data_IF_223836049483
#
_entry.id   IF_223836049483
#
_cell.length_a   1.000
_cell.length_b   1.000
_cell.length_c   1.000
_cell.angle_alpha   90.00
_cell.angle_beta   90.00
_cell.angle_gamma   90.00
#
_symmetry.space_group_name_H-M   'P 1'
#
loop_
_entity.id
_entity.type
_entity.pdbx_description
1 polymer ?
#
# COMPACT_ATOMS: atom_id res chain seq x y z
N UNK A 1 -57.31 24.74 25.32
CA UNK A 1 -57.33 23.73 24.72
C UNK A 1 -55.61 22.55 24.35
N UNK A 2 -55.16 21.80 25.50
CA UNK A 2 -54.00 21.48 24.51
C UNK A 2 -54.48 19.87 24.80
N UNK A 3 -54.28 18.94 23.49
CA UNK A 3 -54.54 17.89 24.02
C UNK A 3 -53.24 16.74 24.33
N UNK A 4 -52.91 16.54 25.40
CA UNK A 4 -51.96 15.39 25.65
C UNK A 4 -52.32 14.12 24.92
N UNK A 5 -51.59 13.51 23.95
CA UNK A 5 -51.54 12.20 23.50
C UNK A 5 -50.85 11.40 24.54
N UNK A 6 -51.01 10.84 25.53
CA UNK A 6 -49.95 9.12 26.14
C UNK A 6 -50.06 8.37 25.25
N UNK A 7 -48.82 8.00 24.66
CA UNK A 7 -49.01 6.61 23.94
C UNK A 7 -48.08 5.44 25.27
N UNK A 8 -49.05 4.94 25.28
CA UNK A 8 -49.06 3.88 26.09
C UNK A 8 -47.68 2.69 25.66
N UNK A 9 -46.43 2.35 26.10
CA UNK A 9 -45.83 1.62 25.63
C UNK A 9 -46.15 0.23 26.58
N UNK A 10 -46.93 -1.17 25.33
CA UNK A 10 -46.41 -2.07 25.79
C UNK A 10 -45.18 -3.20 26.10
N UNK A 11 -45.08 -3.78 26.76
CA UNK A 11 -43.48 -4.33 27.21
C UNK A 11 -43.37 -5.85 26.02
N UNK A 12 -42.62 -5.98 25.07
CA UNK A 12 -42.77 -7.12 24.20
C UNK A 12 -41.88 -7.83 25.18
N UNK A 13 -42.41 -8.90 25.40
CA UNK A 13 -40.99 -10.58 25.67
C UNK A 13 -40.11 -10.51 24.85
N UNK A 14 -38.78 -10.32 25.53
CA UNK A 14 -37.25 -11.33 25.17
C UNK A 14 -37.97 -12.50 25.55
N UNK A 15 -37.84 -13.34 24.68
CA UNK A 15 -37.57 -14.76 25.09
C UNK A 15 -36.67 -15.39 24.49
N UNK A 16 -35.52 -15.86 25.62
CA UNK A 16 -34.55 -16.74 25.73
C UNK A 16 -34.38 -17.73 24.51
N UNK A 17 -33.72 -18.34 23.32
CA UNK A 17 -33.38 -18.68 23.11
C UNK A 17 -31.89 -19.76 23.42
N UNK A 18 -31.81 -20.59 23.96
CA UNK A 18 -30.80 -21.32 24.36
C UNK A 18 -30.17 -22.54 23.20
N UNK A 19 -29.33 -21.85 22.77
CA UNK A 19 -28.19 -22.60 21.59
C UNK A 19 -26.96 -23.05 21.79
N UNK A 20 -26.68 -24.16 22.61
CA UNK A 20 -25.62 -24.55 23.13
C UNK A 20 -24.80 -25.42 21.71
N UNK A 21 -23.86 -24.66 20.92
CA UNK A 21 -23.71 -25.31 20.20
C UNK A 21 -21.74 -24.19 19.97
N UNK A 22 -20.32 -25.10 20.75
CA UNK A 22 -19.48 -24.63 20.27
C UNK A 22 -18.67 -23.06 20.27
N UNK A 23 -18.31 -22.58 21.60
CA UNK A 23 -16.52 -21.92 21.80
C UNK A 23 -16.35 -22.78 20.48
N UNK A 24 -16.11 -22.22 19.38
CA UNK A 24 -14.85 -21.78 18.61
C UNK A 24 -14.07 -20.79 19.37
N UNK A 25 -13.25 -21.23 19.96
CA UNK A 25 -12.14 -20.06 20.02
C UNK A 25 -11.60 -19.93 18.00
N UNK A 26 -12.15 -18.71 18.06
CA UNK A 26 -11.37 -18.50 16.95
C UNK A 26 -9.99 -18.00 17.49
N UNK A 27 -9.39 -18.68 17.88
CA UNK A 27 -7.82 -18.03 17.98
C UNK A 27 -7.41 -17.71 16.06
N UNK A 28 -7.53 -16.63 15.99
CA UNK A 28 -7.03 -15.88 14.96
C UNK A 28 -5.36 -16.28 14.88
N UNK A 29 -5.31 -17.50 14.12
CA UNK A 29 -4.04 -18.21 14.00
C UNK A 29 -3.46 -17.27 13.64
N UNK A 30 -1.86 -16.73 14.13
CA UNK A 30 -1.07 -15.73 13.85
C UNK A 30 0.41 -16.09 12.59
N UNK A 31 -0.76 -15.97 11.71
CA UNK A 31 -0.10 -16.45 10.21
C UNK A 31 1.03 -16.05 9.58
N UNK A 32 2.36 -16.31 9.35
CA UNK A 32 3.18 -15.10 8.46
C UNK A 32 3.03 -15.05 6.80
N UNK A 33 2.65 -13.97 6.99
CA UNK A 33 1.70 -13.59 5.48
C UNK A 33 2.62 -13.06 4.49
N UNK A 34 2.99 -12.99 3.62
CA UNK A 34 3.77 -12.19 2.84
C UNK A 34 3.37 -11.75 1.01
N UNK A 35 2.84 -10.78 1.18
CA UNK A 35 2.61 -10.16 -0.42
C UNK A 35 3.76 -9.84 -1.42
N UNK A 36 3.85 -10.62 -2.66
CA UNK A 36 4.96 -9.67 -3.55
C UNK A 36 4.04 -9.42 -4.91
N UNK A 37 5.28 -8.45 -5.46
CA UNK A 37 4.88 -7.71 -6.58
C UNK A 37 6.03 -7.76 -7.49
N UNK A 38 5.70 -7.85 -8.81
CA UNK A 38 6.91 -7.44 -9.41
C UNK A 38 6.82 -6.52 -10.70
N UNK A 39 8.26 -5.55 -10.78
CA UNK A 39 7.84 -4.78 -12.30
C UNK A 39 9.53 -5.61 -13.17
N UNK A 40 8.63 -5.52 -14.40
CA UNK A 40 9.78 -6.13 -15.62
C UNK A 40 10.31 -5.19 -16.46
N UNK A 41 11.96 -5.31 -16.66
CA UNK A 41 12.35 -4.58 -17.48
C UNK A 41 13.00 -5.63 -18.65
N UNK A 42 13.42 -5.22 -19.17
CA UNK A 42 13.82 -5.87 -20.65
C UNK A 42 15.43 -7.04 -19.97
N UNK A 43 15.69 -6.16 -18.99
CA UNK A 43 17.22 -6.65 -18.71
C UNK A 43 17.41 -7.03 -16.93
N UNK A 44 16.39 -6.63 -16.02
CA UNK A 44 16.20 -7.12 -14.71
C UNK A 44 14.65 -6.90 -14.34
N UNK A 45 14.19 -7.62 -13.14
CA UNK A 45 13.08 -7.56 -12.25
C UNK A 45 13.49 -6.88 -11.20
N UNK A 46 12.58 -5.96 -10.94
CA UNK A 46 12.21 -5.64 -9.53
C UNK A 46 11.61 -6.28 -8.76
N UNK A 47 11.61 -6.31 -8.18
CA UNK A 47 11.01 -7.13 -7.00
C UNK A 47 10.67 -6.51 -5.55
N UNK A 48 8.81 -6.66 -5.55
CA UNK A 48 9.19 -5.92 -4.27
C UNK A 48 7.98 -6.82 -3.01
N UNK A 49 8.17 -7.08 -2.07
CA UNK A 49 7.01 -7.95 -1.09
C UNK A 49 6.99 -6.60 0.11
N UNK A 50 5.98 -7.40 0.54
CA UNK A 50 5.25 -6.62 2.12
C UNK A 50 5.49 -7.93 3.10
N UNK A 51 5.32 -7.90 4.09
CA UNK A 51 4.33 -8.21 5.46
C UNK A 51 2.84 -8.12 5.51
N UNK A 52 2.07 -8.72 5.52
CA UNK A 52 0.69 -8.53 5.04
C UNK A 52 -0.23 -7.95 6.68
N UNK A 53 0.29 -8.46 7.77
CA UNK A 53 0.30 -8.29 8.95
C UNK A 53 0.88 -7.88 9.95
N UNK A 54 1.17 -6.66 11.07
CA UNK A 54 1.95 -6.65 12.28
C UNK A 54 3.16 -7.36 12.72
N UNK A 55 2.64 -9.06 12.51
CA UNK A 55 3.08 -9.80 13.14
C UNK A 55 4.16 -10.60 12.20
N UNK A 56 3.51 -10.38 10.97
CA UNK A 56 4.54 -10.50 10.24
C UNK A 56 5.71 -10.04 9.82
N UNK A 57 5.34 -8.71 9.75
CA UNK A 57 6.68 -7.67 9.97
C UNK A 57 7.42 -7.43 11.17
N UNK A 58 7.32 -7.87 12.43
CA UNK A 58 7.89 -8.38 13.48
C UNK A 58 8.94 -9.24 13.60
N UNK A 59 8.16 -10.44 12.76
CA UNK A 59 8.65 -11.92 12.39
C UNK A 59 9.50 -11.73 11.28
N UNK A 60 10.10 -11.58 10.03
CA UNK A 60 10.63 -11.01 9.19
C UNK A 60 11.46 -9.91 9.62
N UNK A 61 11.59 -8.84 10.18
CA UNK A 61 12.32 -8.00 10.41
C UNK A 61 13.35 -8.76 11.39
N UNK A 62 12.90 -9.24 12.35
CA UNK A 62 13.62 -10.43 13.26
C UNK A 62 14.32 -11.22 12.67
N UNK A 63 14.01 -12.01 11.80
CA UNK A 63 14.89 -13.14 10.99
C UNK A 63 15.18 -13.04 10.03
N UNK A 64 14.56 -12.39 9.06
CA UNK A 64 15.30 -11.92 7.56
C UNK A 64 13.72 -12.82 6.62
N UNK A 65 14.30 -12.96 5.12
CA UNK A 65 13.58 -13.16 4.07
C UNK A 65 14.80 -14.54 3.22
N UNK A 66 14.20 -15.28 2.47
CA UNK A 66 15.13 -15.99 2.24
C UNK A 66 13.45 -15.62 0.34
N UNK A 67 15.14 -15.42 -0.82
CA UNK A 67 14.41 -14.91 -2.21
C UNK A 67 14.84 -16.26 -2.86
N UNK A 68 14.22 -16.96 -3.94
CA UNK A 68 14.57 -18.24 -4.44
C UNK A 68 14.02 -17.58 -5.94
N UNK A 69 14.57 -18.31 -7.08
CA UNK A 69 14.51 -17.77 -8.36
C UNK A 69 14.49 -19.73 -8.76
N UNK A 70 13.63 -20.09 -9.64
CA UNK A 70 13.54 -21.20 -10.52
C UNK A 70 13.26 -20.60 -12.09
N UNK A 71 13.76 -21.62 -12.96
CA UNK A 71 13.23 -21.12 -14.53
C UNK A 71 12.30 -22.08 -14.98
N UNK A 72 11.19 -22.11 -15.42
CA UNK A 72 10.09 -22.66 -16.06
C UNK A 72 10.12 -22.85 -17.23
N UNK A 73 10.19 -21.84 -18.13
CA UNK A 73 10.67 -21.92 -19.41
C UNK A 73 11.68 -21.38 -20.16
N UNK A 74 12.28 -22.08 -21.02
CA UNK A 74 13.19 -21.99 -21.67
C UNK A 74 12.96 -21.62 -23.78
N UNK A 75 12.77 -20.45 -23.94
CA UNK A 75 12.27 -20.46 -25.75
C UNK A 75 10.86 -20.82 -25.82
N UNK A 76 10.26 -20.56 -24.63
CA UNK A 76 8.79 -21.39 -25.10
C UNK A 76 8.30 -22.80 -24.53
N UNK A 77 9.48 -23.18 -24.51
CA UNK A 77 9.32 -24.68 -23.89
C UNK A 77 9.16 -24.80 -22.40
N UNK A 78 8.22 -25.50 -22.31
CA UNK A 78 8.53 -25.91 -20.16
C UNK A 78 9.51 -26.84 -20.13
N UNK A 79 10.13 -26.46 -18.57
CA UNK A 79 11.23 -27.80 -18.20
C UNK A 79 9.96 -28.48 -17.75
N UNK A 80 10.75 -29.87 -17.58
CA UNK A 80 10.11 -30.80 -16.87
C UNK A 80 10.03 -30.46 -15.24
N UNK A 81 9.26 -31.08 -14.15
CA UNK A 81 9.52 -30.72 -12.61
C UNK A 81 10.93 -30.71 -12.30
N UNK A 82 11.92 -31.99 -12.63
CA UNK A 82 13.25 -32.37 -12.41
C UNK A 82 14.58 -30.77 -12.78
N UNK A 83 13.90 -30.65 -13.90
CA UNK A 83 15.00 -29.85 -14.74
C UNK A 83 14.79 -27.94 -13.87
N UNK A 84 13.14 -27.69 -13.23
CA UNK A 84 12.35 -26.80 -13.07
C UNK A 84 13.46 -26.52 -10.95
N UNK A 85 13.68 -27.37 -10.40
CA UNK A 85 13.50 -27.63 -9.48
C UNK A 85 15.42 -27.25 -9.55
N UNK A 86 16.21 -28.07 -10.87
CA UNK A 86 17.60 -28.51 -10.63
C UNK A 86 18.44 -26.84 -11.12
N UNK A 87 17.44 -26.04 -11.79
CA UNK A 87 17.45 -24.60 -11.92
C UNK A 87 17.22 -23.39 -10.59
N UNK A 88 17.06 -23.86 -9.43
CA UNK A 88 17.02 -22.86 -8.19
C UNK A 88 18.22 -22.33 -8.23
N UNK A 89 17.78 -20.83 -7.55
CA UNK A 89 19.05 -19.71 -7.15
C UNK A 89 18.62 -19.41 -6.39
N UNK A 90 19.60 -19.44 -5.28
CA UNK A 90 18.79 -18.46 -4.27
C UNK A 90 19.44 -16.95 -4.23
N UNK A 91 18.77 -16.31 -4.35
CA UNK A 91 18.75 -14.73 -4.71
C UNK A 91 19.01 -14.06 -3.61
N UNK A 92 18.37 -14.29 -2.49
CA UNK A 92 18.47 -14.02 -0.96
C UNK A 92 18.45 -15.22 0.54
N UNK A 93 19.38 -15.37 1.13
CA UNK A 93 19.12 -16.37 2.39
C UNK A 93 19.61 -15.83 3.52
N UNK A 94 18.24 -15.29 4.17
CA UNK A 94 18.54 -14.65 5.73
C UNK A 94 18.64 -13.33 5.33
N UNK A 95 18.23 -12.70 4.69
CA UNK A 95 18.56 -11.50 4.63
C UNK A 95 17.48 -10.64 5.53
N UNK A 96 18.12 -9.65 6.36
CA UNK A 96 16.34 -8.45 7.18
C UNK A 96 17.58 -7.12 6.93
N UNK A 97 16.25 -6.17 7.23
CA UNK A 97 16.96 -4.77 7.57
C UNK A 97 18.55 -4.66 8.07
N UNK A 98 18.84 -3.63 7.00
CA UNK A 98 20.08 -3.30 7.23
C UNK A 98 20.80 -2.37 8.64
N UNK A 99 21.64 -2.53 9.27
CA UNK A 99 21.98 -1.94 10.64
C UNK A 99 21.25 -0.45 10.42
N UNK A 100 20.75 -0.36 11.66
CA UNK A 100 20.11 1.32 12.09
C UNK A 100 22.08 1.77 11.71
N UNK A 101 23.07 1.81 11.93
CA UNK A 101 24.24 2.95 12.08
C UNK A 101 24.51 3.60 10.83
N UNK A 102 24.29 2.80 9.50
CA UNK A 102 24.18 3.26 8.06
C UNK A 102 23.02 3.41 7.28
N UNK A 103 21.78 3.43 7.99
CA UNK A 103 21.06 4.29 7.21
C UNK A 103 20.99 5.44 6.62
N UNK A 104 21.63 6.94 7.85
CA UNK A 104 21.73 7.89 7.02
C UNK A 104 22.72 8.09 6.40
N UNK A 105 23.90 7.12 6.01
CA UNK A 105 25.21 7.31 5.20
C UNK A 105 24.89 6.73 4.04
N UNK A 106 23.63 6.02 3.84
CA UNK A 106 23.13 5.37 2.56
C UNK A 106 21.83 6.51 2.31
N UNK A 107 20.77 6.90 3.18
CA UNK A 107 19.78 7.69 2.57
C UNK A 107 19.50 8.20 3.96
N UNK A 108 20.07 9.90 3.56
CA UNK A 108 19.24 10.99 4.78
C UNK A 108 17.82 11.12 4.27
N UNK A 109 16.88 10.90 3.37
CA UNK A 109 15.30 11.33 3.36
C UNK A 109 14.25 10.85 4.72
N UNK A 110 13.70 12.24 4.35
CA UNK A 110 12.60 11.81 5.81
C UNK A 110 12.16 10.13 5.73
N UNK A 111 11.97 9.58 4.31
CA UNK A 111 11.54 8.19 4.47
C UNK A 111 12.10 7.26 4.82
N UNK A 112 13.97 7.24 4.66
CA UNK A 112 14.67 6.66 5.19
C UNK A 112 14.22 6.36 6.64
N UNK A 113 14.34 8.06 7.49
CA UNK A 113 14.10 8.15 8.82
C UNK A 113 12.97 7.17 9.47
N UNK A 114 11.91 7.67 9.02
CA UNK A 114 10.54 6.73 9.20
C UNK A 114 10.51 5.54 8.98
N UNK A 115 11.33 5.10 8.02
CA UNK A 115 11.64 3.45 8.06
C UNK A 115 13.18 2.82 9.33
N UNK A 116 13.83 3.41 9.47
CA UNK A 116 14.64 3.06 10.59
C UNK A 116 14.13 3.78 11.69
N UNK A 117 12.98 4.62 11.87
CA UNK A 117 12.81 5.04 13.29
C UNK A 117 11.09 3.85 13.90
N UNK A 118 10.46 3.06 12.60
CA UNK A 118 9.79 2.12 12.79
C UNK A 118 10.55 0.74 12.68
N UNK A 119 12.06 0.68 12.40
CA UNK A 119 12.42 -1.04 12.50
C UNK A 119 13.04 -0.81 14.29
N UNK A 120 13.98 0.43 14.23
CA UNK A 120 15.16 0.14 15.47
C UNK A 120 14.68 1.75 16.59
N UNK A 121 13.49 2.04 16.84
CA UNK A 121 12.89 3.84 17.28
C UNK A 121 12.45 2.59 18.57
N UNK A 122 13.26 3.54 19.63
CA UNK A 122 12.72 3.09 21.38
C UNK A 122 11.51 2.60 21.67
N UNK A 123 11.39 2.15 22.46
CA UNK A 123 9.48 2.20 22.76
C UNK A 123 9.38 3.08 23.72
N UNK A 124 8.16 4.00 23.67
CA UNK A 124 8.21 5.13 24.77
C UNK A 124 7.49 4.59 25.63
N UNK A 125 8.23 4.23 26.87
CA UNK A 125 7.97 3.69 28.10
C UNK A 125 7.84 4.64 29.36
N UNK A 126 7.08 5.22 28.70
CA UNK A 126 6.22 6.11 30.37
C UNK A 126 6.14 5.77 31.40
N UNK A 127 6.82 5.57 32.41
CA UNK A 127 6.94 5.60 33.92
C UNK A 127 5.51 4.79 34.66
N UNK A 128 5.24 3.61 35.19
CA UNK A 128 4.69 3.45 36.60
C UNK A 128 3.28 2.76 36.70
N UNK A 129 3.22 1.77 36.91
CA UNK A 129 2.06 1.05 38.02
C UNK A 129 1.00 1.82 38.25
N UNK A 130 -0.41 1.32 38.23
CA UNK A 130 -1.63 0.66 38.85
C UNK A 130 -2.53 0.18 38.19
N UNK A 131 -2.24 0.58 36.75
CA UNK A 131 -4.06 0.28 36.25
C UNK A 131 -3.50 -0.69 34.57
N UNK A 132 -2.44 -1.18 34.86
CA UNK A 132 -1.37 -1.17 33.68
C UNK A 132 -2.13 -1.95 32.43
N UNK A 133 -2.82 -3.03 32.77
CA UNK A 133 -2.47 -4.52 32.23
C UNK A 133 -3.25 -4.28 30.54
N UNK A 134 -4.55 -3.48 30.96
CA UNK A 134 -4.95 -2.80 29.28
C UNK A 134 -4.48 -2.15 28.80
N UNK A 135 -4.52 -0.90 29.04
CA UNK A 135 -3.93 -0.01 28.42
C UNK A 135 -2.77 0.27 28.07
N UNK A 136 -1.94 -0.91 28.83
CA UNK A 136 -0.21 -0.94 28.39
C UNK A 136 -0.47 -1.62 27.03
N UNK A 137 -1.11 -3.40 26.84
CA UNK A 137 -1.71 -3.98 25.57
C UNK A 137 -2.12 -3.51 24.91
N UNK A 138 -3.39 -2.51 25.22
CA UNK A 138 -3.62 -1.74 24.05
C UNK A 138 -2.40 -0.85 23.42
N UNK A 139 -1.80 -0.07 24.24
CA UNK A 139 -0.21 0.83 23.68
C UNK A 139 0.56 0.20 22.71
N UNK A 140 0.73 -1.10 23.75
CA UNK A 140 1.86 -1.82 22.53
C UNK A 140 1.76 -2.24 21.31
N UNK A 141 -0.01 -2.93 21.83
CA UNK A 141 -0.79 -2.91 20.28
C UNK A 141 -0.24 -2.15 18.89
N UNK A 142 -1.18 -0.92 19.86
CA UNK A 142 -1.52 0.28 18.58
C UNK A 142 0.59 1.15 18.18
N UNK A 143 1.59 0.54 18.95
CA UNK A 143 3.06 1.21 18.48
C UNK A 143 3.44 0.22 17.89
N UNK A 144 2.95 -1.28 17.34
CA UNK A 144 3.29 -2.39 16.42
C UNK A 144 2.55 -1.87 15.39
N UNK A 145 1.15 -1.69 15.40
CA UNK A 145 0.37 -1.47 14.51
C UNK A 145 1.00 -0.16 13.68
N UNK A 146 1.43 1.15 13.89
CA UNK A 146 2.15 2.37 13.69
C UNK A 146 3.31 2.06 13.25
N UNK A 147 4.17 1.02 13.48
CA UNK A 147 5.45 0.74 13.23
C UNK A 147 5.20 -0.08 11.88
N UNK A 148 4.27 -0.79 11.54
CA UNK A 148 4.00 -1.38 10.40
C UNK A 148 3.53 -0.78 9.63
N UNK A 149 2.75 0.42 9.88
CA UNK A 149 2.27 1.11 8.64
C UNK A 149 3.01 2.16 8.03
N UNK A 150 3.13 3.07 9.07
CA UNK A 150 4.68 3.89 8.80
C UNK A 150 5.85 3.41 8.22
N UNK A 151 6.29 2.15 8.31
CA UNK A 151 7.22 1.06 7.76
C UNK A 151 7.04 0.83 6.15
N UNK A 152 5.90 0.53 6.06
CA UNK A 152 5.65 -0.23 4.85
C UNK A 152 5.22 1.09 4.03
N UNK A 153 4.51 2.48 4.65
CA UNK A 153 4.42 3.22 3.54
C UNK A 153 5.58 3.96 3.07
N UNK A 154 6.51 3.90 4.02
CA UNK A 154 8.02 4.71 3.98
C UNK A 154 8.58 3.79 2.61
N UNK A 155 8.35 2.39 3.04
CA UNK A 155 9.18 1.73 1.55
C UNK A 155 8.48 1.70 0.44
N UNK A 156 6.84 2.22 0.58
CA UNK A 156 6.02 2.24 -1.23
C UNK A 156 6.61 3.95 -1.56
N UNK A 157 7.24 4.61 -1.13
CA UNK A 157 7.85 6.18 -1.31
C UNK A 157 8.88 6.43 -2.04
N UNK A 158 10.00 5.12 -1.56
CA UNK A 158 10.99 4.53 -2.19
C UNK A 158 11.62 3.42 -2.38
N UNK A 159 11.89 2.60 -3.38
CA UNK A 159 12.80 1.70 -3.64
C UNK A 159 14.18 1.13 -3.11
N UNK A 160 14.54 2.10 -2.78
CA UNK A 160 16.14 2.13 -2.01
C UNK A 160 15.42 1.80 -0.58
N UNK A 161 14.58 2.88 0.24
CA UNK A 161 14.55 2.40 1.53
C UNK A 161 13.65 0.94 1.48
N UNK A 162 12.61 0.43 0.65
CA UNK A 162 12.32 -0.71 0.41
C UNK A 162 13.62 -1.97 0.69
N UNK A 163 14.65 -1.65 -0.26
CA UNK A 163 15.53 -2.22 -0.09
C UNK A 163 16.59 -2.60 1.00
N UNK A 164 16.54 -0.94 2.12
CA UNK A 164 16.73 -1.32 3.14
C UNK A 164 16.19 -1.84 3.80
N UNK A 165 15.09 -2.04 4.31
CA UNK A 165 14.35 -2.69 4.71
C UNK A 165 13.87 -3.99 4.49
N UNK A 166 14.89 -4.77 3.42
CA UNK A 166 15.15 -6.13 3.00
C UNK A 166 13.39 -6.33 2.21
N UNK A 167 12.93 -5.60 1.79
CA UNK A 167 11.71 -5.56 1.15
C UNK A 167 11.54 -5.58 -0.45
N UNK A 168 12.61 -5.10 -0.72
CA UNK A 168 12.77 -5.29 -2.49
C UNK A 168 14.42 -5.66 -2.94
N UNK A 169 14.02 -6.06 -3.78
CA UNK A 169 15.17 -6.71 -4.64
C UNK A 169 15.17 -6.39 -6.56
N UNK A 170 16.32 -6.34 -7.17
CA UNK A 170 16.82 -6.15 -8.24
C UNK A 170 17.26 -7.37 -9.11
N UNK A 171 16.82 -8.33 -9.50
CA UNK A 171 17.60 -9.47 -10.45
C UNK A 171 18.00 -9.32 -11.64
N UNK A 172 19.18 -8.53 -11.42
CA UNK A 172 20.13 -8.54 -12.90
C UNK A 172 20.47 -9.59 -14.14
N UNK A 173 20.21 -10.90 -13.00
CA UNK A 173 20.74 -11.97 -13.62
C UNK A 173 19.53 -12.80 -14.74
N UNK A 174 18.27 -12.32 -15.02
CA UNK A 174 17.69 -12.50 -15.87
C UNK A 174 18.31 -12.95 -17.04
N UNK A 175 17.73 -13.59 -18.33
CA UNK A 175 18.12 -13.78 -19.82
C UNK A 175 16.74 -14.28 -20.41
N UNK A 176 17.00 -13.52 -21.37
CA UNK A 176 16.34 -13.69 -22.54
C UNK A 176 15.49 -14.60 -22.92
N UNK A 177 14.62 -15.02 -23.36
CA UNK A 177 13.73 -16.68 -23.73
C UNK A 177 12.95 -17.13 -22.53
N UNK A 178 14.13 -16.69 -21.56
CA UNK A 178 13.61 -17.89 -19.90
C UNK A 178 12.39 -16.95 -19.32
N UNK A 179 11.36 -17.51 -18.73
CA UNK A 179 10.58 -17.13 -17.89
C UNK A 179 10.92 -17.89 -16.31
N UNK A 180 10.61 -17.60 -15.41
CA UNK A 180 11.07 -17.52 -13.80
C UNK A 180 9.88 -17.25 -13.00
N UNK A 181 9.65 -18.66 -11.89
CA UNK A 181 8.85 -18.49 -11.22
C UNK A 181 9.71 -18.30 -9.81
N UNK A 182 9.59 -16.59 -8.90
CA UNK A 182 10.00 -16.16 -7.78
C UNK A 182 9.11 -16.81 -6.45
N UNK A 183 10.00 -17.21 -5.92
CA UNK A 183 9.26 -17.81 -4.06
C UNK A 183 10.11 -16.79 -2.87
N UNK A 184 9.00 -16.04 -2.33
CA UNK A 184 9.85 -15.08 -1.46
C UNK A 184 8.71 -16.13 -0.12
N UNK A 185 9.72 -16.28 1.08
CA UNK A 185 9.29 -17.24 2.17
C UNK A 185 10.13 -16.41 3.46
N UNK A 186 9.53 -16.52 4.67
CA UNK A 186 10.47 -15.85 5.80
C UNK A 186 11.75 -17.11 6.02
N UNK A 187 12.56 -16.32 6.71
CA UNK A 187 13.84 -16.55 7.01
C UNK A 187 14.00 -17.64 8.06
N UNK A 188 13.22 -17.35 8.84
CA UNK A 188 12.94 -18.64 10.02
C UNK A 188 11.50 -19.19 10.20
N UNK A 189 11.07 -20.43 10.29
CA UNK A 189 9.87 -20.69 10.15
C UNK A 189 9.75 -21.51 11.22
N UNK A 190 8.33 -20.66 12.08
CA UNK A 190 7.93 -21.21 13.09
C UNK A 190 7.31 -22.41 13.27
N UNK A 191 7.55 -23.56 14.23
CA UNK A 191 7.37 -24.92 13.79
C UNK A 191 5.32 -24.73 14.76
N UNK A 192 4.85 -23.25 14.72
CA UNK A 192 3.42 -23.58 15.50
C UNK A 192 2.97 -22.67 14.01
N UNK A 193 3.41 -21.62 13.83
CA UNK A 193 2.38 -21.60 12.96
C UNK A 193 2.45 -21.27 11.58
N UNK A 194 1.24 -21.29 10.67
CA UNK A 194 1.26 -21.77 9.17
C UNK A 194 1.48 -20.19 8.58
N UNK A 195 2.94 -20.91 8.07
CA UNK A 195 3.39 -19.78 6.71
C UNK A 195 2.73 -20.02 5.49
N UNK A 196 2.59 -19.01 4.86
CA UNK A 196 2.28 -19.01 3.34
C UNK A 196 3.55 -18.77 2.46
N UNK A 197 3.40 -19.50 1.68
CA UNK A 197 4.73 -19.23 0.80
C UNK A 197 4.43 -18.59 -0.56
N UNK A 198 4.81 -17.53 -0.42
CA UNK A 198 4.04 -16.44 -1.57
C UNK A 198 5.28 -16.45 -3.02
N UNK A 199 4.68 -16.65 -4.01
CA UNK A 199 5.32 -16.56 -5.44
C UNK A 199 4.74 -16.17 -6.43
N UNK A 200 5.34 -15.40 -7.77
CA UNK A 200 5.50 -14.74 -8.80
C UNK A 200 5.80 -15.36 -9.80
N UNK A 201 4.91 -15.63 -11.03
CA UNK A 201 5.41 -16.07 -12.65
C UNK A 201 5.97 -14.96 -13.27
N UNK A 202 7.15 -14.99 -13.70
CA UNK A 202 7.42 -13.50 -14.35
C UNK A 202 7.86 -14.34 -15.97
N UNK A 203 7.72 -13.51 -17.28
CA UNK A 203 8.28 -13.32 -18.17
C UNK A 203 8.72 -11.87 -18.34
N UNK A 204 10.26 -11.91 -18.43
CA UNK A 204 11.00 -10.97 -19.16
C UNK A 204 10.35 -10.24 -20.10
N UNK A 205 10.18 -11.49 -21.16
CA UNK A 205 9.47 -10.60 -22.51
C UNK A 205 8.49 -9.62 -22.11
N UNK A 206 7.24 -9.60 -21.01
CA UNK A 206 6.28 -9.07 -20.87
C UNK A 206 6.58 -7.96 -20.24
N UNK A 207 7.30 -6.50 -20.57
CA UNK A 207 7.83 -5.21 -20.35
C UNK A 207 6.52 -4.50 -19.11
N UNK A 208 6.68 -4.39 -17.42
CA UNK A 208 5.71 -3.88 -17.44
C UNK A 208 5.38 -2.52 -17.30
N UNK A 209 4.22 -2.16 -17.93
CA UNK A 209 3.65 -0.71 -18.43
C UNK A 209 2.75 -0.01 -17.02
N UNK A 210 2.73 1.59 -16.69
CA UNK A 210 1.81 2.10 -16.02
C UNK A 210 0.69 2.72 -17.04
N UNK A 211 -0.50 1.80 -16.93
CA UNK A 211 -1.30 3.21 -17.23
C UNK A 211 -2.03 4.70 -16.72
N UNK A 212 -1.92 5.32 -17.21
CA UNK A 212 -3.17 6.81 -16.52
C UNK A 212 -3.50 6.54 -15.55
N UNK A 213 -3.53 7.42 -14.03
CA UNK A 213 -4.92 7.68 -13.48
C UNK A 213 -6.35 7.91 -14.62
N UNK A 214 -7.37 7.13 -14.01
CA UNK A 214 -8.63 7.35 -15.00
C UNK A 214 -9.65 8.12 -14.32
N UNK A 215 -10.60 8.54 -14.89
CA UNK A 215 -12.00 9.24 -13.48
C UNK A 215 -11.41 9.92 -13.06
N UNK A 216 -10.95 11.11 -13.27
CA UNK A 216 -10.31 12.56 -12.30
C UNK A 216 -11.64 13.69 -12.40
N UNK A 217 -12.24 13.72 -11.31
CA UNK A 217 -13.15 14.46 -11.54
C UNK A 217 -12.57 15.95 -10.21
N UNK A 218 -13.75 16.50 -10.15
CA UNK A 218 -13.94 17.62 -8.97
C UNK A 218 -15.18 18.09 -8.92
N UNK A 219 -15.03 18.92 -7.59
CA UNK A 219 -15.87 19.47 -6.42
C UNK A 219 -15.69 21.14 -6.44
N UNK A 220 -15.77 22.18 -7.17
CA UNK A 220 -15.40 23.55 -6.58
C UNK A 220 -16.91 24.13 -6.11
N UNK A 221 -16.35 25.09 -5.11
CA UNK A 221 -17.02 25.79 -4.28
C UNK A 221 -16.41 27.24 -4.25
N UNK A 222 -16.40 28.28 -4.54
CA UNK A 222 -15.82 29.49 -4.27
C UNK A 222 -14.36 29.07 -4.94
N UNK A 223 -13.27 29.56 -4.62
CA UNK A 223 -11.70 28.74 -4.82
C UNK A 223 -11.46 27.82 -4.42
N UNK A 224 -12.45 26.78 -3.44
CA UNK A 224 -11.87 25.04 -2.70
C UNK A 224 -11.86 24.44 -4.25
N UNK A 225 -10.88 23.78 -4.34
CA UNK A 225 -11.69 22.47 -5.06
C UNK A 225 -11.37 21.52 -4.40
N UNK A 226 -12.24 20.85 -4.52
CA UNK A 226 -11.67 19.07 -4.38
C UNK A 226 -11.60 17.87 -5.59
N UNK A 227 -10.34 17.51 -5.82
CA UNK A 227 -10.15 16.46 -6.86
C UNK A 227 -10.49 15.47 -6.09
N UNK A 228 -11.21 14.07 -6.64
CA UNK A 228 -11.05 12.88 -6.84
C UNK A 228 -10.89 12.00 -7.79
N UNK A 229 -10.29 10.64 -7.43
CA UNK A 229 -10.34 10.00 -8.30
C UNK A 229 -10.45 8.25 -7.42
N UNK A 230 -10.25 7.47 -8.83
CA UNK A 230 -10.23 5.74 -7.72
C UNK A 230 -9.30 5.56 -7.60
N UNK A 231 -9.15 4.63 -6.67
CA UNK A 231 -7.97 4.22 -6.29
C UNK A 231 -7.90 2.78 -7.63
N UNK A 232 -8.86 2.07 -7.61
CA UNK A 232 -8.62 0.79 -8.49
C UNK A 232 -8.90 0.70 -9.89
N UNK A 233 -7.80 1.23 -10.92
CA UNK A 233 -7.95 0.57 -12.05
C UNK A 233 -7.18 -0.51 -12.43
N UNK A 234 -7.67 -1.29 -13.24
CA UNK A 234 -6.89 -2.53 -13.56
C UNK A 234 -5.92 -2.32 -14.01
N UNK A 235 -4.17 -2.70 -13.86
CA UNK A 235 -3.53 -2.49 -14.00
C UNK A 235 -2.61 -1.53 -13.68
N UNK A 236 -3.03 -0.38 -12.60
CA UNK A 236 -2.21 0.37 -12.32
C UNK A 236 -2.16 0.13 -10.68
N UNK A 237 -0.71 -0.42 -9.96
CA UNK A 237 -0.48 -0.69 -8.89
C UNK A 237 -0.14 0.50 -7.89
N UNK A 238 -0.40 2.24 -8.07
CA UNK A 238 -0.11 3.24 -7.68
C UNK A 238 -0.30 2.92 -6.29
N UNK A 239 0.39 3.31 -5.22
CA UNK A 239 0.40 3.72 -3.39
C UNK A 239 0.77 5.42 -3.25
N UNK A 240 0.70 6.06 -4.64
CA UNK A 240 0.31 7.63 -4.42
C UNK A 240 0.15 8.54 -5.57
N UNK A 241 0.18 9.32 -5.38
CA UNK A 241 -0.19 10.67 -6.70
C UNK A 241 0.47 11.85 -6.32
N UNK A 242 0.95 12.23 -7.41
CA UNK A 242 1.49 13.83 -7.82
C UNK A 242 -0.19 14.48 -8.47
N UNK A 243 0.12 15.76 -7.95
CA UNK A 243 -0.98 16.35 -8.40
C UNK A 243 -0.36 17.77 -9.40
N UNK A 244 -0.60 17.89 -10.16
CA UNK A 244 -0.30 19.15 -11.27
C UNK A 244 -1.53 19.51 -11.69
N UNK A 245 -1.18 21.30 -11.57
CA UNK A 245 -1.90 22.09 -11.76
C UNK A 245 -1.58 23.26 -13.11
N UNK A 246 -2.11 23.49 -14.08
CA UNK A 246 -1.46 24.31 -15.04
C UNK A 246 -2.43 25.21 -15.79
N UNK A 247 -1.80 26.61 -16.36
CA UNK A 247 -2.85 27.89 -16.62
C UNK A 247 -3.11 27.51 -18.59
N UNK A 248 -2.11 26.93 -18.93
CA UNK A 248 -2.50 26.75 -20.11
C UNK A 248 -2.25 25.34 -21.23
N UNK A 249 -2.79 24.60 -20.14
CA UNK A 249 -2.74 23.04 -20.42
C UNK A 249 -1.52 22.66 -21.27
N UNK A 250 -0.42 23.02 -21.07
CA UNK A 250 0.78 22.67 -21.75
C UNK A 250 1.46 22.74 -20.77
N UNK A 251 1.97 23.83 -19.55
CA UNK A 251 2.89 23.65 -18.82
C UNK A 251 1.86 23.24 -17.29
N UNK A 252 2.32 22.51 -17.02
CA UNK A 252 2.09 22.03 -15.55
C UNK A 252 3.10 22.00 -14.71
N UNK A 253 2.89 22.42 -13.61
CA UNK A 253 3.53 22.59 -11.86
C UNK A 253 3.15 21.45 -10.98
N UNK A 254 3.85 20.78 -10.75
CA UNK A 254 3.30 19.98 -9.14
C UNK A 254 3.12 20.73 -8.09
N UNK A 255 2.23 20.21 -7.19
CA UNK A 255 1.27 20.98 -6.32
C UNK A 255 1.44 20.10 -5.10
N UNK A 256 2.32 18.90 -4.68
CA UNK A 256 2.50 18.18 -3.70
C UNK A 256 3.96 17.78 -3.96
N UNK A 257 4.99 18.41 -3.02
CA UNK A 257 6.28 17.90 -2.72
C UNK A 257 6.52 15.71 -2.84
N UNK A 258 5.43 15.37 -1.90
CA UNK A 258 5.59 13.86 -1.97
C UNK A 258 4.54 13.28 -2.48
N UNK A 259 4.44 11.98 -2.97
CA UNK A 259 3.02 11.57 -3.39
C UNK A 259 2.25 11.50 -2.33
N UNK A 260 0.78 12.05 -3.01
CA UNK A 260 0.13 12.36 -1.90
C UNK A 260 -1.05 10.69 -2.06
N UNK A 261 -1.53 10.51 -0.75
CA UNK A 261 -1.99 8.81 -0.43
C UNK A 261 -3.70 9.03 -0.62
N UNK A 262 -3.91 7.52 -0.41
CA UNK A 262 -5.31 8.05 -0.08
C UNK A 262 -5.42 7.05 1.11
N UNK A 263 -5.96 8.21 2.04
CA UNK A 263 -6.52 7.35 3.56
C UNK A 263 -7.56 6.76 2.96
N UNK A 264 -7.73 5.92 3.92
CA UNK A 264 -9.60 5.12 3.57
C UNK A 264 -10.04 5.97 4.42
N UNK A 265 -11.20 6.44 4.22
CA UNK A 265 -12.10 7.09 4.19
C UNK A 265 -12.99 6.11 4.17
N UNK A 266 -14.23 5.71 5.70
CA UNK A 266 -15.19 4.95 5.61
C UNK A 266 -16.59 5.14 4.94
N UNK A 267 -16.32 6.33 4.37
CA UNK A 267 -17.31 6.85 3.61
C UNK A 267 -17.14 6.69 1.76
N UNK A 268 -16.15 6.35 1.27
CA UNK A 268 -15.91 6.10 0.44
C UNK A 268 -13.82 5.68 -0.03
N UNK A 269 -13.62 4.09 0.23
CA UNK A 269 -13.00 3.55 0.47
C UNK A 269 -11.98 3.44 -0.89
N UNK A 270 -12.77 3.66 -1.90
CA UNK A 270 -12.64 3.58 -3.62
C UNK A 270 -11.76 4.76 -3.84
N UNK A 271 -12.15 5.86 -3.20
CA UNK A 271 -11.86 7.23 -4.30
C UNK A 271 -9.96 8.34 -3.32
N UNK A 272 -9.24 8.37 -4.27
CA UNK A 272 -8.24 9.48 -3.24
C UNK A 272 -9.11 10.67 -3.69
N UNK A 273 -8.60 11.54 -2.90
CA UNK A 273 -9.72 12.77 -2.39
C UNK A 273 -7.98 13.80 -2.08
N UNK A 274 -8.23 14.98 -2.70
CA UNK A 274 -7.21 15.99 -2.93
C UNK A 274 -7.60 17.62 -2.96
N UNK A 275 -7.45 18.24 -1.94
CA UNK A 275 -7.78 19.65 -1.58
C UNK A 275 -6.91 20.68 -2.12
N UNK A 276 -7.26 21.91 -2.65
CA UNK A 276 -6.28 22.89 -2.79
C UNK A 276 -7.40 24.01 -3.22
N UNK A 277 -6.31 24.88 -3.73
CA UNK A 277 -7.01 26.29 -4.03
C UNK A 277 -6.74 27.10 -5.06
N UNK A 278 -7.81 27.02 -5.73
CA UNK A 278 -7.37 27.94 -7.04
C UNK A 278 -6.79 29.08 -6.66
N UNK A 279 -5.71 30.04 -7.42
CA UNK A 279 -5.21 31.39 -7.55
C UNK A 279 -5.78 32.25 -7.37
N UNK A 280 -7.03 32.69 -8.45
CA UNK A 280 -7.94 33.51 -8.53
C UNK A 280 -9.50 32.92 -8.97
N UNK A 281 -10.46 34.15 -9.46
CA UNK A 281 -11.55 33.48 -9.26
C UNK A 281 -12.45 33.99 -10.81
N UNK A 282 -10.88 33.99 -11.50
CA UNK A 282 -11.28 34.98 -13.23
C UNK A 282 -11.02 33.60 -14.05
N UNK A 283 -9.33 33.22 -13.83
CA UNK A 283 -9.16 32.34 -14.55
C UNK A 283 -9.44 30.79 -14.48
N UNK A 284 -9.51 30.51 -15.51
CA UNK A 284 -9.68 29.01 -15.73
C UNK A 284 -8.01 27.93 -15.32
N UNK A 285 -8.13 26.75 -14.88
CA UNK A 285 -6.90 26.06 -14.03
C UNK A 285 -6.91 24.88 -14.54
N UNK A 286 -6.01 23.72 -14.95
CA UNK A 286 -6.04 22.34 -15.65
C UNK A 286 -5.87 21.77 -14.64
N UNK A 287 -5.86 20.96 -14.05
CA UNK A 287 -5.82 20.25 -13.45
C UNK A 287 -5.57 18.54 -13.65
N UNK A 288 -3.92 17.41 -13.40
CA UNK A 288 -4.16 15.91 -13.92
C UNK A 288 -3.46 15.82 -12.79
N UNK A 289 -3.34 13.82 -12.57
CA UNK A 289 -2.95 13.49 -11.63
C UNK A 289 -1.61 12.21 -12.33
N UNK A 290 -0.52 12.16 -11.92
CA UNK A 290 0.38 11.35 -11.58
C UNK A 290 0.56 10.46 -10.90
N UNK A 291 0.57 8.76 -11.03
CA UNK A 291 0.54 8.13 -10.59
C UNK A 291 2.36 7.52 -9.77
N UNK A 292 2.56 7.26 -8.92
CA UNK A 292 3.41 6.67 -7.94
C UNK A 292 3.45 5.52 -7.74
N UNK A 293 4.11 4.63 -8.11
CA UNK A 293 4.28 3.26 -8.04
C UNK A 293 5.28 2.64 -6.88
N UNK A 294 5.43 1.78 -6.12
CA UNK A 294 5.76 1.10 -5.33
C UNK A 294 7.03 0.57 -5.68
N UNK A 295 7.96 0.95 -7.17
CA UNK A 295 8.78 1.18 -7.59
C UNK A 295 9.78 2.01 -7.60
N UNK A 296 9.27 3.17 -7.49
CA UNK A 296 9.82 4.47 -7.33
C UNK A 296 9.61 5.19 -8.71
N UNK A 297 8.66 4.22 -9.44
CA UNK A 297 8.34 5.18 -10.68
C UNK A 297 7.29 5.62 -10.82
N UNK A 298 7.18 7.25 -11.56
CA UNK A 298 5.87 7.54 -12.14
C UNK A 298 5.35 7.27 -13.16
N UNK A 299 3.66 6.90 -13.12
CA UNK A 299 3.35 6.87 -14.72
C UNK A 299 3.35 8.03 -15.52
N UNK A 300 2.46 7.36 -16.43
CA UNK A 300 1.92 8.73 -17.66
C UNK A 300 0.88 9.59 -16.74
N UNK A 301 0.73 10.55 -17.29
CA UNK A 301 -0.62 11.47 -16.76
C UNK A 301 -2.11 11.46 -16.99
N UNK A 302 -2.61 11.44 -15.81
CA UNK A 302 -4.25 11.48 -16.63
C UNK A 302 -4.72 12.24 -17.12
N UNK A 303 -5.90 12.15 -17.73
CA UNK A 303 -6.27 13.36 -19.00
C UNK A 303 -6.55 14.12 -17.99
N UNK A 304 -6.35 15.52 -18.35
CA UNK A 304 -6.77 17.08 -17.43
C UNK A 304 -8.07 17.25 -17.49
N UNK A 305 -8.76 17.85 -16.30
CA UNK A 305 -9.86 18.26 -16.48
C UNK A 305 -9.59 19.74 -16.26
N UNK A 306 -10.10 20.74 -16.55
CA UNK A 306 -10.51 22.47 -16.29
C UNK A 306 -11.25 22.45 -15.01
N UNK A 307 -11.06 23.86 -14.60
CA UNK A 307 -11.32 23.95 -13.15
C UNK A 307 -11.57 25.48 -13.59
N UNK A 308 -12.57 26.07 -12.50
CA UNK A 308 -13.16 27.58 -12.52
C UNK A 308 -13.76 27.83 -11.27
N UNK A 309 -13.29 29.00 -10.32
CA UNK A 309 -14.37 29.17 -9.10
C UNK A 309 -15.73 29.04 -9.67
N UNK A 310 -16.77 28.56 -8.87
CA UNK A 310 -18.05 28.75 -8.77
C UNK A 310 -18.59 29.85 -7.45
N UNK A 311 -19.75 30.48 -8.45
CA UNK A 311 -20.74 31.54 -7.11
C UNK A 311 -21.63 30.51 -6.08
N UNK A 312 -21.22 30.02 -5.22
CA UNK A 312 -21.92 29.60 -4.79
C UNK A 312 -22.98 28.50 -4.40
N UNK A 313 -22.91 27.31 -5.37
CA UNK A 313 -23.74 26.12 -6.16
C UNK A 313 -22.54 25.33 -6.17
N UNK A 314 -22.90 24.11 -5.39
CA UNK A 314 -21.63 22.72 -6.04
C UNK A 314 -22.45 22.34 -7.36
N UNK A 315 -21.48 23.06 -8.21
CA UNK A 315 -21.18 21.94 -9.14
C UNK A 315 -20.77 20.85 -9.46
N UNK A 316 -22.31 19.39 -9.27
CA UNK A 316 -21.33 18.54 -9.78
C UNK A 316 -21.10 18.07 -10.96
N UNK A 317 -19.94 17.57 -11.46
CA UNK A 317 -19.88 17.34 -13.01
C UNK A 317 -20.72 15.58 -12.71
N UNK A 318 -21.75 16.09 -13.96
CA UNK A 318 -22.70 14.85 -14.21
C UNK A 318 -22.44 13.57 -15.06
N UNK A 319 -21.57 13.14 -14.33
CA UNK A 319 -21.42 11.43 -14.83
C UNK A 319 -21.83 10.73 -14.50
N UNK A 320 -21.64 10.32 -12.42
CA UNK A 320 -22.03 9.24 -11.48
C UNK A 320 -23.47 9.91 -11.08
N UNK A 321 -24.64 9.37 -12.03
CA UNK A 321 -25.50 8.65 -11.63
C UNK A 321 -25.80 7.57 -12.54
N UNK A 322 -25.72 6.41 -12.37
CA UNK A 322 -26.13 4.75 -12.46
C UNK A 322 -25.08 3.96 -12.19
N UNK A 323 -25.13 3.46 -11.04
CA UNK A 323 -25.42 2.20 -10.35
C UNK A 323 -26.28 1.77 -9.52
#
# INVERSE_FOLDING_TARGET
MKQKINMKLTPLILIAYFSLSFLCDVTAQDSIVIGIKAHIQSDKVLLRWAPLNENSFDWCNKYGYNLKRYTIKNNGQSLSYQDMIASEVYLLDSVGPISDSIWESIDSSNFSQIAAGALYGERFNTFDLDTANLKEKNRAALEKENRYSFGLYAADQSFLVANMMALAFTDTTIQSGKEYFYEIEPAKKNNTDYYEKTSIVISPANVTTFDPPQDLDQLVVNKEVTLFWPTNVPGNNYTGYFIERSSDNMNFTRLNAIPHMSLNNEINPFNVIYQTMLPDTINEFYYRTIGYSPFGFEGPPSNSIKVKASRGKKIYNKQYRRS
#
